data_IF_532723422755
#
_entry.id   IF_532723422755
#
_cell.length_a   1.000
_cell.length_b   1.000
_cell.length_c   1.000
_cell.angle_alpha   90.00
_cell.angle_beta   90.00
_cell.angle_gamma   90.00
#
_symmetry.space_group_name_H-M   'P 1'
#
loop_
_entity.id
_entity.type
_entity.pdbx_description
1 polymer ?
#
# COMPACT_ATOMS: atom_id res chain seq x y z
N UNK A 1 44.77 40.53 -32.80
CA UNK A 1 44.23 40.56 -31.43
C UNK A 1 44.15 39.37 -31.02
N UNK A 2 44.22 38.51 -29.72
CA UNK A 2 43.67 37.63 -28.74
C UNK A 2 43.03 36.34 -29.36
N UNK A 3 43.26 34.90 -28.64
CA UNK A 3 43.84 34.51 -27.67
C UNK A 3 43.51 33.04 -27.89
N UNK A 4 44.76 32.45 -28.02
CA UNK A 4 44.82 30.91 -28.13
C UNK A 4 44.53 30.12 -26.45
N UNK A 5 43.38 29.64 -25.91
CA UNK A 5 43.23 29.13 -24.62
C UNK A 5 43.92 27.85 -25.03
N UNK A 6 44.67 27.42 -24.28
CA UNK A 6 45.46 26.35 -23.87
C UNK A 6 44.56 25.22 -23.10
N UNK A 7 44.38 24.00 -23.52
CA UNK A 7 44.06 23.09 -22.83
C UNK A 7 44.84 22.73 -21.93
N UNK A 8 44.19 22.56 -20.74
CA UNK A 8 45.23 21.69 -19.72
C UNK A 8 44.68 20.55 -19.56
N UNK A 9 45.08 19.46 -19.34
CA UNK A 9 45.00 17.98 -18.95
C UNK A 9 45.14 18.05 -17.66
N UNK A 10 44.01 17.57 -17.07
CA UNK A 10 43.54 16.96 -15.79
C UNK A 10 43.60 15.71 -15.48
N UNK A 11 45.01 15.19 -15.26
CA UNK A 11 45.17 14.27 -14.62
C UNK A 11 44.33 12.94 -13.62
N UNK A 12 43.78 12.34 -14.04
CA UNK A 12 42.71 11.72 -13.33
C UNK A 12 43.66 10.48 -12.45
N UNK A 13 43.86 10.72 -11.16
CA UNK A 13 44.87 9.86 -10.38
C UNK A 13 43.40 8.56 -9.76
N UNK A 14 43.99 7.56 -10.49
CA UNK A 14 43.04 6.38 -9.97
C UNK A 14 43.84 5.90 -8.70
N UNK A 15 43.37 6.12 -7.43
CA UNK A 15 43.29 5.39 -6.21
C UNK A 15 43.11 3.61 -6.34
N UNK A 16 44.11 3.25 -6.34
CA UNK A 16 43.81 1.39 -5.98
C UNK A 16 43.43 1.61 -4.54
N UNK A 17 42.47 0.61 -4.33
CA UNK A 17 42.19 0.23 -3.07
C UNK A 17 42.35 -1.21 -2.77
N UNK A 18 44.03 -2.00 -2.82
CA UNK A 18 43.65 -3.31 -2.59
C UNK A 18 42.97 -3.98 -1.36
N UNK A 19 41.98 -4.54 -1.77
CA UNK A 19 41.87 -5.37 -0.43
C UNK A 19 42.60 -7.39 -0.88
N UNK A 20 43.40 -6.71 0.73
CA UNK A 20 44.10 -8.25 1.11
C UNK A 20 42.97 -9.19 1.27
N UNK A 21 42.89 -10.05 0.81
CA UNK A 21 42.91 -11.39 1.10
C UNK A 21 43.69 -11.79 2.14
N UNK A 22 43.49 -12.33 3.70
CA UNK A 22 44.23 -13.55 4.61
C UNK A 22 43.36 -14.21 4.41
N UNK A 23 43.89 -15.71 4.09
CA UNK A 23 43.27 -16.94 4.71
C UNK A 23 44.65 -17.43 5.02
N UNK A 24 44.38 -18.42 5.85
CA UNK A 24 44.46 -19.89 6.56
C UNK A 24 45.55 -19.36 7.90
N UNK A 25 45.15 -19.78 8.48
CA UNK A 25 45.83 -21.16 9.48
C UNK A 25 44.60 -22.07 10.12
N UNK A 26 44.57 -23.34 9.59
CA UNK A 26 44.03 -24.26 10.35
C UNK A 26 45.27 -24.71 11.77
N UNK A 27 44.84 -24.95 13.14
CA UNK A 27 45.10 -25.74 14.09
C UNK A 27 44.88 -27.10 14.74
N UNK A 28 45.60 -27.86 14.30
CA UNK A 28 45.26 -29.26 14.97
C UNK A 28 44.76 -29.27 16.85
N UNK A 29 43.91 -30.30 16.31
CA UNK A 29 43.78 -31.61 17.76
C UNK A 29 44.32 -31.26 18.59
N UNK A 30 43.44 -31.40 19.57
CA UNK A 30 43.46 -32.52 20.73
C UNK A 30 42.57 -33.20 21.92
N UNK A 31 42.36 -34.11 21.36
CA UNK A 31 40.96 -35.02 21.99
C UNK A 31 41.44 -34.74 23.94
N UNK A 32 40.19 -35.04 24.12
CA UNK A 32 40.33 -35.16 25.37
C UNK A 32 38.70 -36.06 25.51
N UNK A 33 39.07 -37.41 25.73
CA UNK A 33 38.06 -38.38 26.01
C UNK A 33 37.60 -38.31 27.70
N UNK A 34 36.45 -38.10 27.90
CA UNK A 34 35.65 -38.53 29.21
C UNK A 34 34.51 -38.92 28.73
N UNK A 35 34.91 -40.50 29.49
CA UNK A 35 33.40 -41.56 29.36
C UNK A 35 32.38 -40.80 30.11
N UNK A 36 31.41 -40.40 29.59
CA UNK A 36 29.99 -40.51 30.21
C UNK A 36 29.11 -42.09 30.27
N UNK A 37 29.06 -42.61 31.19
CA UNK A 37 28.26 -43.64 30.98
C UNK A 37 26.75 -43.77 30.18
N UNK A 38 26.03 -44.07 29.55
CA UNK A 38 25.02 -44.23 28.91
C UNK A 38 23.94 -45.41 29.73
N UNK A 39 23.06 -44.86 30.47
CA UNK A 39 21.86 -45.54 31.00
C UNK A 39 20.63 -44.77 30.78
N UNK A 40 19.99 -45.82 29.63
CA UNK A 40 18.61 -45.33 28.88
C UNK A 40 17.67 -45.12 30.52
N UNK A 41 17.25 -43.75 30.62
CA UNK A 41 16.29 -43.28 31.59
C UNK A 41 15.38 -43.23 30.51
N UNK A 42 14.11 -44.01 30.86
CA UNK A 42 12.29 -44.31 30.23
C UNK A 42 12.05 -42.95 30.91
N UNK A 43 11.87 -42.27 29.77
CA UNK A 43 10.49 -40.69 30.20
C UNK A 43 9.47 -41.24 29.50
N UNK A 44 8.69 -41.52 30.84
CA UNK A 44 7.35 -41.84 30.29
C UNK A 44 6.70 -40.04 29.00
N UNK A 45 6.66 -40.31 28.46
CA UNK A 45 5.86 -39.44 27.97
C UNK A 45 4.18 -39.32 28.07
N UNK A 46 3.82 -37.96 29.12
CA UNK A 46 2.68 -37.51 29.04
C UNK A 46 2.22 -37.29 28.07
N UNK A 47 0.60 -37.76 27.28
CA UNK A 47 0.36 -37.10 26.55
C UNK A 47 -0.44 -35.92 26.54
N UNK A 48 0.10 -34.91 26.05
CA UNK A 48 -0.50 -33.38 25.94
C UNK A 48 -1.36 -33.19 24.96
N UNK A 49 -2.44 -33.38 25.43
CA UNK A 49 -4.25 -33.16 24.37
C UNK A 49 -3.64 -32.14 23.58
N UNK A 50 -3.86 -31.74 22.37
CA UNK A 50 -3.57 -30.15 21.52
C UNK A 50 -4.97 -29.92 22.03
N UNK A 51 -5.15 -28.41 22.86
CA UNK A 51 -5.91 -27.86 23.41
C UNK A 51 -6.35 -27.33 21.84
N UNK A 52 -7.91 -27.58 21.54
CA UNK A 52 -8.38 -27.31 20.49
C UNK A 52 -9.10 -25.85 20.62
N UNK A 53 -7.95 -25.01 20.47
CA UNK A 53 -8.17 -23.33 20.57
C UNK A 53 -8.65 -22.98 19.25
N UNK A 54 -10.17 -22.89 19.11
CA UNK A 54 -11.00 -22.14 18.31
C UNK A 54 -10.74 -21.11 18.81
N UNK A 55 -9.98 -19.94 17.84
CA UNK A 55 -9.64 -18.41 17.80
C UNK A 55 -11.32 -18.32 17.36
N UNK A 56 -11.94 -17.03 18.48
CA UNK A 56 -13.30 -16.89 17.70
C UNK A 56 -12.77 -16.19 16.50
N UNK A 57 -13.46 -16.71 15.12
CA UNK A 57 -13.43 -16.23 13.71
C UNK A 57 -14.32 -14.60 13.91
N UNK A 58 -14.01 -13.32 14.00
CA UNK A 58 -14.64 -12.27 13.41
C UNK A 58 -15.33 -12.47 12.53
N UNK A 59 -16.82 -11.55 12.14
CA UNK A 59 -17.67 -11.39 11.59
C UNK A 59 -17.04 -11.67 10.24
N UNK A 60 -17.50 -12.99 9.32
CA UNK A 60 -17.23 -13.60 7.80
C UNK A 60 -17.67 -12.24 6.95
N UNK A 61 -16.45 -11.95 6.19
CA UNK A 61 -16.94 -10.50 4.96
C UNK A 61 -17.98 -11.38 4.34
N UNK A 62 -19.06 -10.72 3.53
CA UNK A 62 -19.87 -11.42 3.04
C UNK A 62 -19.51 -12.00 1.64
N UNK A 63 -19.90 -12.98 0.85
CA UNK A 63 -19.45 -12.85 -0.80
C UNK A 63 -19.95 -11.75 -1.39
N UNK A 64 -18.98 -11.30 -2.54
CA UNK A 64 -19.77 -10.32 -3.56
C UNK A 64 -20.61 -10.79 -3.98
N UNK A 65 -21.39 -9.84 -5.39
CA UNK A 65 -22.28 -10.52 -6.19
C UNK A 65 -21.73 -11.01 -7.51
N UNK A 66 -22.54 -12.09 -7.87
CA UNK A 66 -22.49 -12.92 -9.17
C UNK A 66 -21.58 -11.98 -10.04
N UNK A 67 -21.96 -10.69 -10.59
CA UNK A 67 -20.95 -9.89 -11.18
C UNK A 67 -19.77 -9.36 -11.10
N UNK A 68 -19.64 -9.17 -9.09
CA UNK A 68 -18.43 -8.36 -9.03
C UNK A 68 -17.48 -10.26 -9.51
N UNK A 69 -17.99 -11.13 -8.80
CA UNK A 69 -16.87 -12.63 -8.98
C UNK A 69 -16.33 -12.89 -10.34
N UNK A 70 -17.64 -12.58 -11.41
CA UNK A 70 -17.54 -12.59 -12.63
C UNK A 70 -16.31 -11.96 -13.28
N UNK A 71 -16.29 -10.56 -12.60
CA UNK A 71 -14.98 -9.51 -12.73
C UNK A 71 -13.78 -9.79 -12.14
N UNK A 72 -13.70 -10.75 -11.31
CA UNK A 72 -12.51 -10.89 -10.43
C UNK A 72 -12.65 -9.75 -9.12
N UNK A 73 -13.84 -9.76 -9.14
CA UNK A 73 -13.54 -8.76 -7.46
C UNK A 73 -13.74 -9.69 -6.18
N UNK A 74 -13.05 -9.29 -5.54
CA UNK A 74 -13.08 -9.26 -3.60
C UNK A 74 -13.24 -7.68 -3.24
N UNK A 75 -13.78 -8.18 -2.16
CA UNK A 75 -14.10 -7.52 -1.26
C UNK A 75 -12.50 -7.34 -0.50
N UNK A 76 -12.01 -5.85 -0.19
CA UNK A 76 -10.92 -5.59 0.11
C UNK A 76 -10.56 -5.98 1.67
N UNK A 77 -11.58 -6.23 2.28
CA UNK A 77 -11.82 -7.07 3.87
C UNK A 77 -11.64 -8.60 3.99
N UNK A 78 -11.96 -8.91 2.93
CA UNK A 78 -11.02 -10.86 3.03
C UNK A 78 -9.73 -10.32 2.53
N UNK A 79 -8.99 -9.77 2.16
CA UNK A 79 -7.59 -9.70 2.10
C UNK A 79 -6.95 -9.05 3.23
N UNK A 80 -7.63 -8.14 3.37
CA UNK A 80 -6.97 -6.79 4.71
C UNK A 80 -8.23 -6.60 5.79
N UNK A 81 -8.04 -7.82 6.99
CA UNK A 81 -9.56 -8.15 7.74
C UNK A 81 -9.47 -6.88 8.69
N UNK A 82 -8.61 -5.70 9.07
CA UNK A 82 -8.81 -4.56 9.63
C UNK A 82 -8.20 -3.48 9.33
N UNK A 83 -9.16 -3.59 7.63
CA UNK A 83 -9.15 -2.20 6.65
C UNK A 83 -9.86 -1.38 7.43
N UNK A 84 -9.82 -0.04 7.33
CA UNK A 84 -11.12 0.83 7.36
C UNK A 84 -11.48 1.54 6.29
N UNK A 85 -12.98 1.39 5.83
CA UNK A 85 -13.51 1.92 4.95
C UNK A 85 -13.83 3.10 5.03
N UNK A 86 -13.60 4.17 4.14
CA UNK A 86 -14.00 5.34 4.31
C UNK A 86 -14.15 5.87 3.13
N UNK A 87 -15.01 4.91 2.01
CA UNK A 87 -15.48 5.44 0.85
C UNK A 87 -15.59 6.81 0.50
N UNK A 88 -14.79 7.47 -0.27
CA UNK A 88 -14.98 9.40 -0.16
C UNK A 88 -16.09 9.41 -0.94
N UNK A 89 -16.56 9.14 -2.18
CA UNK A 89 -17.45 9.00 -2.96
C UNK A 89 -18.58 8.13 -2.88
N UNK A 90 -19.02 7.92 -1.10
CA UNK A 90 -20.09 7.39 -0.24
C UNK A 90 -20.47 8.32 0.70
N UNK A 91 -19.41 9.48 0.47
CA UNK A 91 -19.88 10.42 1.73
C UNK A 91 -19.72 11.95 0.54
N UNK A 92 -20.38 13.20 1.38
CA UNK A 92 -20.14 14.31 0.89
C UNK A 92 -18.28 15.17 0.75
N UNK A 93 -17.79 14.15 1.77
CA UNK A 93 -16.35 14.50 1.91
C UNK A 93 -15.14 14.04 0.68
N UNK A 94 -15.43 14.64 -0.56
CA UNK A 94 -15.08 14.17 -1.69
C UNK A 94 -14.86 15.86 -2.56
N UNK A 95 -14.52 15.67 -3.95
CA UNK A 95 -14.46 16.82 -4.38
C UNK A 95 -15.52 18.06 -5.05
N UNK A 96 -16.60 16.48 -5.20
CA UNK A 96 -18.29 17.03 -5.65
C UNK A 96 -19.13 18.02 -4.50
N UNK A 97 -18.90 17.47 -3.34
CA UNK A 97 -19.43 17.95 -2.37
C UNK A 97 -20.84 16.89 -1.93
N UNK A 98 -20.85 16.16 -2.86
CA UNK A 98 -22.22 15.29 -3.14
C UNK A 98 -21.60 13.40 -2.93
N UNK A 99 -22.22 12.76 -2.47
CA UNK A 99 -22.69 11.33 -2.69
C UNK A 99 -23.04 10.86 -3.82
N UNK A 100 -21.81 10.08 -4.42
CA UNK A 100 -21.47 9.76 -5.35
C UNK A 100 -21.88 8.14 -5.57
N UNK A 101 -21.28 7.76 -4.32
CA UNK A 101 -21.55 5.98 -4.17
C UNK A 101 -23.01 5.70 -3.33
N UNK A 102 -23.65 4.36 -3.06
CA UNK A 102 -24.31 4.09 -2.20
C UNK A 102 -23.29 4.13 -0.27
N UNK A 103 -24.47 4.19 0.42
CA UNK A 103 -23.67 4.64 1.66
C UNK A 103 -23.22 3.08 1.90
N UNK A 104 -24.00 1.94 1.46
CA UNK A 104 -23.06 0.71 2.05
C UNK A 104 -22.32 0.41 1.08
N UNK A 105 -21.38 1.07 0.14
CA UNK A 105 -21.03 0.38 -0.87
C UNK A 105 -19.67 -0.19 0.13
N UNK A 106 -19.15 -1.63 -1.05
CA UNK A 106 -18.09 -2.25 -0.32
C UNK A 106 -16.20 -1.29 -1.27
N UNK A 107 -15.42 -1.45 -0.70
CA UNK A 107 -14.32 -1.81 -1.60
C UNK A 107 -13.90 -3.05 -2.00
N UNK A 108 -14.35 -2.82 -3.47
CA UNK A 108 -14.28 -3.93 -3.96
C UNK A 108 -12.67 -3.36 -5.08
N UNK A 109 -11.75 -4.75 -5.13
CA UNK A 109 -10.57 -4.58 -5.84
C UNK A 109 -10.13 -5.81 -6.54
N UNK A 110 -9.55 -5.96 -7.41
CA UNK A 110 -9.47 -7.31 -8.78
C UNK A 110 -8.24 -7.96 -7.75
N UNK A 111 -8.74 -9.32 -8.00
CA UNK A 111 -7.89 -10.58 -7.21
C UNK A 111 -6.68 -10.17 -7.37
N UNK A 112 -6.04 -9.13 -8.15
CA UNK A 112 -4.73 -9.25 -8.45
C UNK A 112 -4.00 -8.36 -7.97
N UNK A 113 -5.33 -7.77 -6.88
CA UNK A 113 -4.62 -6.42 -5.74
C UNK A 113 -4.31 -7.62 -4.68
N UNK A 114 -4.62 -8.57 -4.52
CA UNK A 114 -4.87 -9.63 -3.07
C UNK A 114 -3.41 -9.08 -2.11
N UNK A 115 -2.95 -10.26 -2.66
CA UNK A 115 -1.32 -10.53 -2.52
C UNK A 115 -0.75 -9.14 -1.76
N UNK A 116 -0.88 -8.25 -2.70
CA UNK A 116 0.17 -6.35 -3.09
C UNK A 116 -0.31 -5.74 -1.60
N UNK A 117 -1.40 -5.85 -1.36
CA UNK A 117 -2.12 -5.22 -0.35
C UNK A 117 -2.40 -6.08 1.28
N UNK A 118 -2.11 -7.09 1.03
CA UNK A 118 -2.18 -8.12 2.23
C UNK A 118 -0.33 -7.77 2.69
N UNK A 119 0.35 -7.30 2.00
CA UNK A 119 1.83 -7.67 1.65
C UNK A 119 2.30 -5.97 2.44
N UNK A 120 1.28 -4.96 1.75
CA UNK A 120 1.72 -3.87 2.05
C UNK A 120 1.18 -3.39 3.54
N UNK A 121 -0.20 -4.35 3.79
CA UNK A 121 -0.68 -4.14 5.53
C UNK A 121 0.17 -4.58 6.33
N UNK A 122 0.92 -5.91 6.34
CA UNK A 122 1.91 -6.43 6.71
C UNK A 122 3.15 -5.30 7.00
N UNK A 123 3.75 -4.29 6.53
CA UNK A 123 4.47 -3.32 6.77
C UNK A 123 3.87 -2.33 7.52
N UNK A 124 3.29 -2.15 7.42
CA UNK A 124 2.12 -0.88 8.14
C UNK A 124 1.69 -1.46 9.91
N UNK A 125 1.64 -2.74 9.97
CA UNK A 125 0.99 -3.43 11.54
C UNK A 125 2.28 -3.18 12.32
N UNK A 126 3.52 -3.11 11.99
CA UNK A 126 4.07 -3.01 13.56
C UNK A 126 4.45 -1.69 13.77
N UNK A 127 4.10 -0.81 12.82
CA UNK A 127 3.88 0.69 13.58
C UNK A 127 2.42 0.65 14.58
N UNK A 128 1.73 -0.03 14.20
CA UNK A 128 0.66 0.16 15.09
C UNK A 128 -0.95 0.25 14.05
N UNK A 129 -0.21 0.82 12.74
CA UNK A 129 -1.16 1.11 11.75
C UNK A 129 -1.96 0.25 10.88
N UNK A 130 -2.97 0.65 10.84
CA UNK A 130 -3.99 0.35 9.54
C UNK A 130 -4.06 1.09 8.69
N UNK A 131 -4.75 0.37 7.47
CA UNK A 131 -5.10 0.74 5.82
C UNK A 131 -6.41 1.30 6.23
N UNK A 132 -7.15 2.54 5.63
CA UNK A 132 -7.83 3.22 5.38
C UNK A 132 -7.93 3.62 4.06
N UNK A 133 -9.08 2.66 3.36
CA UNK A 133 -9.64 2.83 1.83
C UNK A 133 -10.51 4.05 1.74
N UNK A 134 -9.75 4.77 0.84
CA UNK A 134 -10.91 5.94 0.51
C UNK A 134 -11.73 5.52 -1.10
N UNK A 135 -10.88 5.08 -1.83
CA UNK A 135 -11.43 4.57 -3.23
C UNK A 135 -10.71 2.98 -3.68
N UNK A 136 -11.88 2.33 -4.71
CA UNK A 136 -11.18 1.04 -4.41
C UNK A 136 -12.06 1.08 -6.41
N UNK A 137 -12.62 0.08 -6.58
CA UNK A 137 -13.37 -0.02 -7.73
C UNK A 137 -14.63 1.26 -7.85
N UNK A 138 -13.84 1.87 -8.63
CA UNK A 138 -15.10 2.84 -8.88
C UNK A 138 -15.84 2.77 -10.77
N UNK A 139 -17.22 2.21 -10.56
CA UNK A 139 -18.17 2.12 -11.32
C UNK A 139 -17.61 3.25 -12.77
N UNK A 140 -18.04 3.04 -14.23
CA UNK A 140 -17.86 3.91 -15.25
C UNK A 140 -18.18 5.28 -14.95
N UNK A 141 -20.00 4.67 -14.72
CA UNK A 141 -20.63 6.05 -14.37
C UNK A 141 -20.34 7.21 -13.95
N UNK A 142 -19.60 6.70 -12.76
CA UNK A 142 -19.45 7.42 -11.14
C UNK A 142 -18.22 8.27 -11.94
N UNK A 143 -17.45 7.56 -12.93
CA UNK A 143 -16.11 8.55 -13.18
C UNK A 143 -16.55 9.38 -14.08
N UNK A 144 -17.49 9.05 -15.07
CA UNK A 144 -18.17 10.47 -15.84
C UNK A 144 -18.32 11.50 -14.66
N UNK A 145 -19.94 11.06 -13.87
CA UNK A 145 -20.22 11.97 -13.03
C UNK A 145 -18.95 13.09 -12.52
N UNK A 146 -17.69 12.39 -12.20
CA UNK A 146 -16.64 12.59 -11.42
C UNK A 146 -16.24 13.53 -12.87
N UNK A 147 -15.42 13.39 -13.44
CA UNK A 147 -15.30 14.28 -14.83
C UNK A 147 -16.02 15.28 -14.87
N UNK A 148 -17.58 15.27 -14.99
CA UNK A 148 -18.39 16.36 -15.14
C UNK A 148 -18.05 17.85 -14.37
N UNK A 149 -17.95 17.31 -12.97
CA UNK A 149 -17.65 18.49 -11.86
C UNK A 149 -16.37 19.04 -11.64
N UNK A 150 -15.73 17.81 -12.08
CA UNK A 150 -14.05 18.40 -12.29
C UNK A 150 -13.29 17.90 -13.78
N UNK A 151 -13.75 18.96 -14.74
CA UNK A 151 -13.42 18.67 -16.26
C UNK A 151 -11.77 19.35 -16.34
N UNK A 152 -10.91 19.10 -15.38
CA UNK A 152 -9.60 19.03 -15.77
C UNK A 152 -9.20 18.44 -15.76
N UNK A 153 -8.69 17.69 -17.04
CA UNK A 153 -7.81 16.52 -17.41
C UNK A 153 -6.55 16.21 -16.12
N UNK A 154 -5.85 17.12 -15.94
CA UNK A 154 -4.38 17.17 -14.76
C UNK A 154 -5.35 16.76 -14.02
N UNK A 155 -6.59 16.23 -13.44
CA UNK A 155 -6.87 15.83 -11.96
C UNK A 155 -7.88 14.78 -12.05
N UNK A 156 -8.70 14.62 -12.96
CA UNK A 156 -9.96 13.85 -13.08
C UNK A 156 -9.50 13.19 -14.30
N UNK A 157 -9.10 12.03 -14.68
CA UNK A 157 -8.70 11.16 -16.29
C UNK A 157 -10.35 11.52 -16.51
N UNK A 158 -10.22 11.58 -18.02
CA UNK A 158 -11.41 12.09 -18.81
C UNK A 158 -11.82 10.37 -19.02
N UNK A 159 -13.35 10.17 -18.92
CA UNK A 159 -13.73 9.30 -19.12
C UNK A 159 -13.72 8.51 -20.58
N UNK A 160 -13.37 7.36 -21.16
CA UNK A 160 -13.04 6.23 -21.98
C UNK A 160 -13.72 5.82 -22.67
N UNK A 161 -13.32 4.98 -23.75
CA UNK A 161 -13.71 3.81 -24.38
C UNK A 161 -13.70 2.30 -23.62
N UNK A 162 -12.53 2.10 -22.76
CA UNK A 162 -12.15 1.30 -22.28
C UNK A 162 -11.95 1.98 -20.32
N UNK A 163 -12.28 0.70 -19.47
CA UNK A 163 -11.72 0.69 -18.48
C UNK A 163 -10.35 0.26 -18.04
N UNK A 164 -9.72 1.03 -17.29
CA UNK A 164 -8.64 0.94 -16.84
C UNK A 164 -8.71 1.58 -15.23
N UNK A 165 -7.07 1.07 -14.31
CA UNK A 165 -7.32 1.74 -13.22
C UNK A 165 -8.53 1.36 -12.27
N UNK A 166 -8.86 2.89 -11.65
CA UNK A 166 -10.43 1.90 -10.76
C UNK A 166 -11.18 1.40 -11.19
N UNK A 167 -11.49 1.47 -12.53
CA UNK A 167 -12.57 1.20 -13.23
C UNK A 167 -12.78 -0.38 -13.69
N UNK A 168 -11.29 -1.09 -13.07
CA UNK A 168 -11.17 -2.20 -13.11
C UNK A 168 -10.71 -2.60 -12.31
N UNK A 169 -11.07 -2.21 -10.67
CA UNK A 169 -10.37 -2.81 -9.38
C UNK A 169 -9.02 -2.96 -9.21
N UNK A 170 -8.09 -2.33 -10.39
CA UNK A 170 -6.98 -2.39 -10.36
C UNK A 170 -6.04 -1.32 -10.05
N UNK A 171 -6.32 -0.05 -9.05
CA UNK A 171 -5.82 0.81 -8.20
C UNK A 171 -6.63 0.99 -7.20
N UNK A 172 -6.22 1.18 -6.12
CA UNK A 172 -6.82 2.53 -4.87
C UNK A 172 -6.08 3.10 -4.39
N UNK A 173 -6.72 4.34 -3.48
CA UNK A 173 -6.55 5.48 -2.87
C UNK A 173 -6.95 4.85 -1.13
N UNK A 174 -5.38 5.21 -0.93
CA UNK A 174 -5.05 4.60 0.80
C UNK A 174 -4.53 5.60 1.47
N UNK A 175 -4.64 5.74 3.08
CA UNK A 175 -3.80 5.74 3.79
C UNK A 175 -3.75 5.25 4.92
N UNK A 176 -2.81 5.77 6.08
CA UNK A 176 -3.40 4.66 7.20
C UNK A 176 -3.57 5.67 8.18
N UNK A 177 -4.37 4.93 9.30
CA UNK A 177 -4.39 5.66 10.42
C UNK A 177 -3.69 4.52 11.37
N UNK A 178 -3.37 5.23 12.69
CA UNK A 178 -3.13 4.45 14.33
C UNK A 178 -3.63 4.72 15.49
N UNK A 179 -3.37 4.92 16.11
CA UNK A 179 -3.64 5.22 17.81
C UNK A 179 -2.53 6.23 18.33
N UNK A 180 -3.25 7.76 17.65
CA UNK A 180 -2.37 8.82 18.95
C UNK A 180 -3.25 9.31 19.79
N UNK A 181 -2.52 10.11 20.36
CA UNK A 181 -3.43 11.10 21.81
C UNK A 181 -4.27 12.15 21.49
N UNK A 182 -3.71 12.45 20.22
CA UNK A 182 -4.63 13.83 19.92
C UNK A 182 -3.88 14.03 18.15
N UNK A 183 -5.09 13.83 17.46
CA UNK A 183 -4.90 14.68 15.88
C UNK A 183 -5.94 15.76 15.60
N UNK A 184 -6.13 16.47 14.32
CA UNK A 184 -7.80 17.56 14.45
C UNK A 184 -8.66 16.66 13.82
N UNK A 185 -10.07 16.96 14.05
CA UNK A 185 -11.04 16.13 14.03
C UNK A 185 -10.99 15.68 12.74
N UNK A 186 -11.05 16.36 11.59
CA UNK A 186 -10.80 16.38 10.11
C UNK A 186 -10.10 15.05 10.01
N UNK A 187 -9.26 14.73 10.94
CA UNK A 187 -8.27 13.49 11.07
C UNK A 187 -8.32 12.63 11.50
N UNK A 188 -9.57 12.61 11.94
CA UNK A 188 -10.29 11.13 12.68
C UNK A 188 -11.04 10.16 12.21
N UNK A 189 -10.59 8.86 12.04
CA UNK A 189 -11.20 8.33 11.41
C UNK A 189 -11.50 6.45 12.26
N UNK A 190 -12.34 6.11 12.80
CA UNK A 190 -12.79 5.15 12.94
C UNK A 190 -12.43 5.28 14.84
N UNK A 191 -12.51 6.51 15.16
CA UNK A 191 -11.51 6.63 16.56
C UNK A 191 -10.05 6.30 16.71
N UNK A 192 -9.15 6.43 15.39
CA UNK A 192 -7.81 6.48 15.21
C UNK A 192 -7.73 8.16 14.84
N UNK A 193 -6.57 8.06 14.33
CA UNK A 193 -5.79 9.56 13.48
C UNK A 193 -5.10 8.78 12.19
N UNK A 194 -5.73 9.42 11.29
CA UNK A 194 -5.45 9.63 10.13
C UNK A 194 -3.66 10.39 9.55
N UNK A 195 -2.85 9.10 9.33
CA UNK A 195 -0.88 9.91 9.23
C UNK A 195 -1.59 11.34 8.49
N UNK A 196 -0.68 12.32 9.16
CA UNK A 196 -0.44 13.58 8.26
C UNK A 196 0.58 13.41 7.11
N UNK A 197 -0.63 13.44 6.06
CA UNK A 197 -0.36 13.19 4.55
C UNK A 197 0.57 14.98 3.72
N UNK A 198 -0.34 16.20 4.35
CA UNK A 198 0.12 17.30 4.09
C UNK A 198 -0.76 18.11 3.29
N UNK A 199 -1.97 17.15 3.00
CA UNK A 199 -2.67 17.48 2.22
C UNK A 199 -3.89 16.32 1.95
N UNK A 200 -5.30 16.62 2.00
CA UNK A 200 -6.14 15.63 1.93
C UNK A 200 -6.64 15.09 0.86
N UNK A 201 -7.36 13.77 0.93
CA UNK A 201 -7.55 13.32 -0.26
C UNK A 201 -8.60 14.38 -1.50
N UNK A 202 -8.45 14.06 -2.78
CA UNK A 202 -8.49 14.69 -3.62
C UNK A 202 -8.24 16.57 -3.63
N UNK A 203 -7.29 16.62 -2.98
CA UNK A 203 -6.55 17.72 -3.15
C UNK A 203 -5.80 18.30 -4.66
N UNK A 204 -6.23 19.24 -5.21
CA UNK A 204 -5.79 19.02 -6.75
C UNK A 204 -4.35 20.21 -7.22
N UNK A 205 -3.45 20.52 -6.12
CA UNK A 205 -2.85 21.48 -5.73
C UNK A 205 -1.46 20.69 -6.01
N UNK A 206 -0.33 21.55 -6.74
CA UNK A 206 0.95 20.61 -6.13
C UNK A 206 1.75 19.78 -5.13
N UNK A 207 0.92 20.25 -3.99
CA UNK A 207 1.48 19.66 -2.49
C UNK A 207 1.02 18.12 -2.67
N UNK A 208 0.12 17.73 -3.61
CA UNK A 208 -0.98 16.62 -3.21
C UNK A 208 0.26 15.53 -3.95
N UNK A 209 0.65 15.98 -5.02
CA UNK A 209 2.08 14.92 -6.26
C UNK A 209 2.80 14.22 -4.65
N UNK A 210 3.04 13.06 -5.39
CA UNK A 210 3.22 11.94 -4.14
C UNK A 210 4.68 12.26 -3.89
N UNK A 211 5.64 12.72 -4.43
CA UNK A 211 6.82 13.17 -3.91
C UNK A 211 7.26 14.68 -3.70
N UNK A 212 6.20 15.34 -3.46
CA UNK A 212 6.24 17.22 -3.33
C UNK A 212 7.15 16.99 -2.00
N UNK A 213 8.15 18.05 -1.32
CA UNK A 213 8.82 18.67 -0.85
C UNK A 213 8.44 20.05 -0.60
N UNK A 214 8.12 20.69 -1.16
CA UNK A 214 7.64 22.10 -1.08
C UNK A 214 6.27 22.30 -0.85
N UNK A 215 6.56 23.37 0.55
CA UNK A 215 5.14 23.34 1.20
C UNK A 215 4.31 22.21 2.03
N UNK A 216 5.05 20.72 1.73
CA UNK A 216 4.89 19.81 2.70
C UNK A 216 6.02 19.34 3.75
N UNK A 217 5.06 19.58 4.86
CA UNK A 217 5.62 19.23 6.63
C UNK A 217 6.75 17.72 6.58
N UNK A 218 7.85 18.08 7.02
CA UNK A 218 8.77 16.74 7.34
C UNK A 218 8.19 15.34 7.84
N UNK A 219 7.07 15.64 8.42
CA UNK A 219 6.13 14.52 8.97
C UNK A 219 5.58 14.17 7.77
N UNK A 220 5.07 14.84 6.70
CA UNK A 220 3.64 13.99 5.89
C UNK A 220 4.76 13.98 4.83
N UNK A 221 6.21 14.24 4.40
CA UNK A 221 7.38 13.59 3.65
C UNK A 221 7.54 12.37 4.04
N UNK A 222 7.88 11.84 5.25
CA UNK A 222 7.89 10.72 5.39
C UNK A 222 7.24 10.03 6.14
N UNK A 223 5.58 10.10 5.88
CA UNK A 223 4.39 9.68 6.40
C UNK A 223 3.94 8.61 4.77
N UNK A 224 4.55 9.75 4.15
CA UNK A 224 3.97 9.37 2.16
C UNK A 224 4.99 8.11 1.88
N UNK A 225 6.56 8.69 2.48
CA UNK A 225 7.55 7.48 1.70
C UNK A 225 7.12 6.40 2.66
N UNK A 226 6.75 6.36 3.75
CA UNK A 226 6.12 5.21 4.53
C UNK A 226 5.32 4.44 4.06
N UNK A 227 4.05 5.01 3.57
CA UNK A 227 2.96 4.38 2.68
C UNK A 227 3.63 4.10 1.07
N UNK A 228 4.48 4.77 0.50
CA UNK A 228 5.12 4.28 -0.70
C UNK A 228 5.80 2.95 -0.24
N UNK A 229 6.88 2.97 0.40
CA UNK A 229 7.34 1.97 0.60
C UNK A 229 6.10 0.32 1.02
N UNK A 230 5.65 0.85 1.71
CA UNK A 230 4.39 -0.71 1.89
C UNK A 230 4.11 -0.83 1.11
N UNK A 231 3.28 -0.09 0.29
CA UNK A 231 2.73 -0.50 -1.02
C UNK A 231 3.81 -1.28 -2.28
N UNK A 232 4.84 -0.75 -2.26
CA UNK A 232 6.15 -0.69 -3.07
C UNK A 232 6.47 -2.30 -2.38
N UNK A 233 6.10 -2.75 -1.56
CA UNK A 233 6.72 -3.53 -0.91
C UNK A 233 5.49 -5.19 -1.40
N UNK A 234 4.47 -4.84 -1.43
CA UNK A 234 3.80 -5.44 -2.33
C UNK A 234 3.52 -5.60 -3.41
N UNK A 235 4.06 -4.63 -4.52
CA UNK A 235 4.41 -4.64 -5.97
C UNK A 235 3.50 -4.10 -6.38
N UNK A 236 3.19 -2.72 -5.72
CA UNK A 236 2.11 -1.84 -6.05
C UNK A 236 3.33 -0.61 -5.96
N UNK A 237 2.44 0.18 -7.35
CA UNK A 237 2.98 1.33 -7.63
C UNK A 237 2.64 2.79 -7.58
N UNK A 238 3.21 3.39 -7.23
CA UNK A 238 2.69 4.81 -6.72
C UNK A 238 2.11 5.88 -8.34
N UNK A 239 0.98 6.32 -8.01
CA UNK A 239 0.99 7.01 -9.34
C UNK A 239 1.58 8.55 -9.14
N UNK A 240 2.11 9.30 -9.68
CA UNK A 240 3.10 10.47 -9.18
C UNK A 240 2.52 11.59 -9.12
N UNK A 241 1.13 11.61 -9.61
CA UNK A 241 0.14 13.17 -9.59
C UNK A 241 -0.41 13.16 -8.39
N UNK A 242 0.14 11.73 -7.43
CA UNK A 242 -1.33 11.70 -6.50
C UNK A 242 -0.48 10.81 -5.38
N UNK A 243 -0.47 11.12 -3.76
CA UNK A 243 0.02 10.58 -2.92
C UNK A 243 -0.78 9.28 -2.46
N UNK A 244 -1.62 9.38 -2.60
CA UNK A 244 -3.06 8.34 -1.85
C UNK A 244 -2.95 7.17 -3.09
N UNK A 245 -3.20 7.60 -4.67
CA UNK A 245 -3.06 6.34 -5.50
C UNK A 245 -2.24 5.41 -5.53
N UNK A 246 -2.86 3.98 -5.85
CA UNK A 246 -1.72 3.32 -6.44
C UNK A 246 -2.42 2.15 -7.12
N UNK A 247 -1.43 1.75 -8.37
CA UNK A 247 -1.89 1.02 -9.20
C UNK A 247 -0.91 -0.62 -8.88
N UNK A 248 -1.93 -1.57 -8.97
CA UNK A 248 -1.70 -2.90 -9.32
C UNK A 248 -1.01 -3.37 -10.43
N UNK A 249 -0.67 -4.31 -10.77
CA UNK A 249 -0.78 -5.67 -11.96
C UNK A 249 -1.88 -5.27 -12.94
N UNK A 250 -1.30 -4.88 -14.25
CA UNK A 250 -2.31 -4.71 -15.36
C UNK A 250 -3.53 -3.38 -15.23
N UNK A 251 -3.20 -2.57 -13.89
CA UNK A 251 -4.01 -1.42 -13.79
C UNK A 251 -3.84 -0.41 -15.27
N UNK A 252 -3.20 -0.76 -15.96
CA UNK A 252 -3.08 0.62 -17.60
C UNK A 252 -3.54 -0.20 -18.65
N UNK A 253 -3.88 -1.26 -18.37
CA UNK A 253 -4.25 -2.38 -19.59
C UNK A 253 -5.37 -2.08 -19.67
N UNK A 254 -6.16 -1.66 -21.12
CA UNK A 254 -7.16 -1.50 -21.84
C UNK A 254 -7.98 -2.71 -21.17
N UNK A 255 -9.54 -2.11 -20.39
CA UNK A 255 -10.51 -3.45 -20.81
C UNK A 255 -11.74 -2.56 -21.07
N UNK A 256 -12.90 -3.57 -21.32
CA UNK A 256 -13.88 -3.62 -21.74
C UNK A 256 -14.88 -2.50 -20.58
N UNK A 257 -15.89 -1.44 -20.84
CA UNK A 257 -16.07 -0.76 -19.51
C UNK A 257 -16.84 -1.47 -18.61
N UNK A 258 -16.53 -2.06 -17.53
CA UNK A 258 -17.33 -2.71 -16.53
C UNK A 258 -18.65 -2.04 -15.36
N UNK A 259 -19.46 -2.61 -15.51
CA UNK A 259 -20.66 -2.49 -14.75
C UNK A 259 -21.15 -2.94 -13.78
N UNK A 260 -20.40 -2.70 -12.78
CA UNK A 260 -20.62 -4.28 -11.54
C UNK A 260 -20.94 -2.94 -10.24
N UNK A 261 -22.02 -3.62 -9.58
CA UNK A 261 -22.21 -3.02 -8.20
C UNK A 261 -21.24 -2.90 -7.01
N UNK A 262 -21.35 -1.96 -6.76
CA UNK A 262 -20.25 -1.47 -5.55
C UNK A 262 -21.34 -2.06 -4.35
N UNK A 263 -22.20 -2.08 -4.11
CA UNK A 263 -22.81 -2.98 -2.72
C UNK A 263 -22.67 -4.41 -2.53
#
# INVERSE_FOLDING_TARGET
>A
MRMVRRFRLLAIVAGLVAVSAAACDAVHGSRVSSGFSSQPRTVTAVPVQPADTTVPSGPRVPPVSAAARAAGFVDVRSVVPDAIIDLRYATPRNVTGARLYPADARCLVHQSMAQGLAAAAAVLRPRGQVFVFWDCYRPHDIQVKLFDVVSNPAWVAPPGRYAHSHEVGRSVDVTFASAQQQCPAERQEGGLCLGDMGTDFDDFSSGAKAFATQDVTAEAQANRAHLRAAMSAGGLSVYAGEWWHFDGPGAGVDHPILNVSVD
#
